data_IF_261776531711
#
_entry.id   IF_261776531711
#
_cell.length_a   1.000
_cell.length_b   1.000
_cell.length_c   1.000
_cell.angle_alpha   90.00
_cell.angle_beta   90.00
_cell.angle_gamma   90.00
#
_symmetry.space_group_name_H-M   'P 1'
#
loop_
_entity.id
_entity.type
_entity.pdbx_description
1 polymer ?
#
# COMPACT_ATOMS: atom_id res chain seq x y z
N UNK A 1 -17.54 4.46 -5.88
CA UNK A 1 -19.06 4.22 -6.56
C UNK A 1 -19.67 3.51 -5.51
N UNK A 2 -20.92 3.11 -5.63
CA UNK A 2 -21.85 2.45 -5.03
C UNK A 2 -21.51 1.24 -4.43
N UNK A 3 -21.77 -0.22 -3.87
CA UNK A 3 -21.42 -1.46 -3.98
C UNK A 3 -22.39 -2.08 -4.96
N UNK A 4 -23.24 -1.38 -5.42
CA UNK A 4 -24.43 -2.30 -6.95
C UNK A 4 -23.25 -1.94 -8.04
N UNK A 5 -22.62 -1.19 -8.57
CA UNK A 5 -21.76 -1.28 -9.42
C UNK A 5 -20.69 -1.16 -9.69
N UNK A 6 -20.43 -1.57 -8.23
CA UNK A 6 -19.07 -2.61 -8.19
C UNK A 6 -19.23 -3.76 -8.25
N UNK A 7 -20.18 -4.24 -7.60
CA UNK A 7 -20.57 -6.02 -7.85
C UNK A 7 -21.04 -6.45 -9.40
N UNK A 8 -21.66 -4.67 -10.36
CA UNK A 8 -21.81 -5.11 -11.49
C UNK A 8 -20.31 -5.24 -12.66
N UNK A 9 -19.34 -4.76 -11.85
CA UNK A 9 -18.38 -4.78 -12.70
C UNK A 9 -17.47 -6.44 -12.03
N UNK A 10 -17.65 -6.75 -11.24
CA UNK A 10 -17.10 -7.82 -10.11
C UNK A 10 -17.76 -9.37 -11.43
N UNK A 11 -18.99 -9.02 -11.50
CA UNK A 11 -19.57 -9.80 -12.33
C UNK A 11 -19.46 -9.82 -13.89
N UNK A 12 -18.85 -8.72 -14.41
CA UNK A 12 -18.12 -8.50 -15.65
C UNK A 12 -17.09 -9.64 -15.70
N UNK A 13 -16.52 -9.64 -14.54
CA UNK A 13 -15.20 -10.60 -14.45
C UNK A 13 -14.03 -9.49 -14.63
N UNK A 14 -14.06 -8.28 -14.25
CA UNK A 14 -13.35 -7.04 -14.42
C UNK A 14 -12.49 -7.58 -13.24
N UNK A 15 -10.61 -7.27 -13.10
CA UNK A 15 -9.67 -7.24 -12.45
C UNK A 15 -9.82 -6.01 -11.95
N UNK A 16 -10.38 -6.21 -10.38
CA UNK A 16 -10.44 -4.78 -9.56
C UNK A 16 -9.33 -4.59 -8.37
N UNK A 17 -8.87 -3.61 -7.71
CA UNK A 17 -8.15 -3.55 -6.49
C UNK A 17 -9.20 -2.23 -5.85
N UNK A 18 -10.16 -2.98 -4.96
CA UNK A 18 -11.01 -2.32 -3.85
C UNK A 18 -10.26 -2.17 -2.95
N UNK A 19 -11.53 -0.57 -2.35
CA UNK A 19 -10.65 -0.17 -0.75
C UNK A 19 -12.19 0.62 -0.17
N UNK A 20 -12.21 0.53 1.33
CA UNK A 20 -13.29 0.68 1.88
C UNK A 20 -13.59 0.42 3.05
N UNK A 21 -14.58 0.23 3.63
CA UNK A 21 -15.01 -0.07 5.12
C UNK A 21 -15.60 -1.47 4.64
N UNK A 22 -14.90 -2.14 6.23
CA UNK A 22 -15.08 -3.65 6.51
C UNK A 22 -16.60 -3.95 5.81
N UNK A 23 -17.18 -3.45 6.23
CA UNK A 23 -19.05 -3.82 6.37
C UNK A 23 -18.86 -3.72 4.68
N UNK A 24 -18.84 -2.67 3.94
CA UNK A 24 -18.57 -2.64 2.59
C UNK A 24 -18.05 -3.83 1.59
N UNK A 25 -16.60 -3.93 2.38
CA UNK A 25 -16.58 -5.04 1.63
C UNK A 25 -16.97 -6.65 1.00
N UNK A 26 -17.51 -7.05 2.99
CA UNK A 26 -17.61 -7.85 3.55
C UNK A 26 -19.04 -7.85 2.42
N UNK A 27 -19.88 -7.43 1.76
CA UNK A 27 -21.09 -6.71 1.32
C UNK A 27 -20.42 -8.15 -0.50
N UNK A 28 -19.51 -7.48 -0.79
CA UNK A 28 -19.57 -7.97 -2.14
C UNK A 28 -19.08 -9.25 -2.85
N UNK A 29 -19.92 -9.73 -3.80
CA UNK A 29 -19.85 -11.01 -4.67
C UNK A 29 -18.26 -11.53 -4.61
N UNK A 30 -17.97 -12.96 -4.54
CA UNK A 30 -16.30 -13.28 -5.45
C UNK A 30 -16.64 -13.19 -6.58
N UNK A 31 -15.54 -12.82 -6.88
CA UNK A 31 -14.75 -12.63 -8.42
C UNK A 31 -13.19 -12.20 -8.34
N UNK A 32 -13.04 -11.92 -9.16
CA UNK A 32 -11.45 -11.41 -9.60
C UNK A 32 -10.83 -9.95 -9.01
N UNK A 33 -11.13 -9.70 -7.54
CA UNK A 33 -10.52 -8.71 -7.01
C UNK A 33 -9.46 -9.02 -6.00
N UNK A 34 -9.08 -8.16 -5.71
CA UNK A 34 -8.12 -7.90 -4.02
C UNK A 34 -8.68 -6.47 -3.54
N UNK A 35 -8.85 -6.82 -2.12
CA UNK A 35 -8.90 -5.50 -1.06
C UNK A 35 -7.79 -5.11 -0.13
N UNK A 36 -8.63 -3.77 0.44
CA UNK A 36 -8.24 -3.69 1.67
C UNK A 36 -8.84 -2.49 2.09
N UNK A 37 -9.21 -2.87 3.53
CA UNK A 37 -10.15 -1.87 4.54
C UNK A 37 -9.05 -0.42 4.78
N UNK A 38 -9.74 0.74 4.18
CA UNK A 38 -9.46 1.86 4.44
C UNK A 38 -10.94 3.17 4.41
N UNK A 39 -11.12 3.28 5.10
CA UNK A 39 -12.09 5.10 4.61
C UNK A 39 -12.05 5.94 4.32
N UNK A 40 -10.42 6.69 3.76
CA UNK A 40 -9.94 7.09 3.45
C UNK A 40 -9.43 7.33 1.82
N UNK A 41 -9.81 8.56 0.91
CA UNK A 41 -10.15 8.10 -0.33
C UNK A 41 -9.50 10.17 -0.68
N UNK A 42 -9.02 10.21 -2.29
CA UNK A 42 -8.32 11.31 -2.44
C UNK A 42 -9.77 11.06 -4.17
N UNK A 43 -10.44 11.27 -4.14
CA UNK A 43 -11.27 12.10 -5.37
C UNK A 43 -11.17 13.15 -6.06
N UNK A 44 -11.66 13.18 -7.41
CA UNK A 44 -11.35 15.10 -8.11
C UNK A 44 -11.95 15.68 -7.49
N UNK A 45 -12.85 15.70 -6.31
CA UNK A 45 -13.58 16.83 -5.15
C UNK A 45 -12.29 16.98 -4.03
N UNK A 46 -11.49 16.26 -4.12
CA UNK A 46 -10.38 16.35 -2.66
C UNK A 46 -10.62 15.14 -1.92
N UNK A 47 -10.16 15.17 -0.71
CA UNK A 47 -9.88 14.18 0.19
C UNK A 47 -11.69 13.64 0.67
N UNK A 48 -11.94 12.20 0.76
CA UNK A 48 -13.17 11.82 1.18
C UNK A 48 -13.25 10.62 2.05
N UNK A 49 -14.24 10.74 3.37
CA UNK A 49 -14.04 9.64 3.86
C UNK A 49 -15.09 8.67 3.56
N UNK A 50 -14.84 7.77 3.07
CA UNK A 50 -15.95 6.56 2.81
C UNK A 50 -17.07 6.05 4.15
N UNK A 51 -18.22 6.57 3.63
CA UNK A 51 -19.11 6.23 4.50
C UNK A 51 -20.05 4.76 4.29
N UNK A 52 -20.71 4.32 5.19
CA UNK A 52 -21.14 2.92 4.48
C UNK A 52 -21.77 2.87 2.63
N UNK A 53 -21.73 2.20 2.18
CA UNK A 53 -22.22 1.84 1.12
C UNK A 53 -21.64 2.07 0.31
N UNK A 54 -20.26 2.53 0.17
CA UNK A 54 -19.15 3.05 -1.12
C UNK A 54 -17.87 2.38 -0.84
N UNK A 55 -16.96 1.98 -1.98
CA UNK A 55 -15.72 1.61 -2.29
C UNK A 55 -15.11 2.37 -3.50
N UNK A 56 -14.12 2.58 -2.87
CA UNK A 56 -13.32 3.08 -3.77
C UNK A 56 -12.64 1.86 -5.06
N UNK A 57 -12.41 1.34 -5.85
CA UNK A 57 -12.65 0.85 -7.21
C UNK A 57 -11.48 1.24 -8.46
N UNK A 58 -10.69 0.46 -8.35
CA UNK A 58 -8.98 0.78 -8.84
C UNK A 58 -9.30 -0.30 -10.14
N UNK A 59 -9.96 -0.27 -11.83
CA UNK A 59 -9.74 -1.49 -12.25
C UNK A 59 -8.31 -1.74 -12.56
N UNK A 60 -7.88 -2.97 -13.01
CA UNK A 60 -6.61 -3.41 -13.19
C UNK A 60 -6.62 -3.42 -14.51
N UNK A 61 -5.80 -2.95 -15.44
CA UNK A 61 -6.03 -3.26 -17.16
C UNK A 61 -5.40 -4.35 -16.98
N UNK A 62 -6.21 -5.38 -17.76
CA UNK A 62 -6.08 -6.61 -18.12
C UNK A 62 -6.19 -7.09 -19.56
N UNK A 63 -4.74 -6.31 -20.47
CA UNK A 63 -4.41 -7.11 -21.77
C UNK A 63 -3.89 -8.25 -21.73
N UNK A 64 -3.83 -8.98 -20.11
CA UNK A 64 -2.87 -9.98 -20.21
C UNK A 64 -3.67 -10.90 -18.86
N UNK A 65 -3.34 -12.06 -18.52
CA UNK A 65 -3.49 -13.00 -17.15
C UNK A 65 -3.34 -12.26 -16.22
N UNK A 66 -4.15 -12.20 -15.25
CA UNK A 66 -4.24 -11.81 -13.66
C UNK A 66 -4.47 -13.34 -13.23
N UNK A 67 -3.71 -13.46 -11.78
CA UNK A 67 -3.29 -14.30 -10.60
C UNK A 67 -3.50 -13.67 -9.59
N UNK A 68 -4.45 -14.16 -8.57
CA UNK A 68 -4.70 -13.55 -7.49
C UNK A 68 -4.15 -14.35 -6.38
N UNK A 69 -3.13 -13.90 -5.67
CA UNK A 69 -3.21 -14.78 -4.40
C UNK A 69 -3.02 -14.13 -2.96
N UNK A 70 -2.89 -14.39 -1.74
CA UNK A 70 -2.73 -14.66 -0.56
C UNK A 70 -1.19 -15.30 -0.25
N UNK A 71 -0.59 -14.44 0.23
CA UNK A 71 1.23 -14.87 0.69
C UNK A 71 0.93 -14.83 2.08
N UNK A 72 1.29 -15.43 2.96
CA UNK A 72 0.99 -15.90 4.41
C UNK A 72 2.89 -14.50 5.13
N UNK A 73 3.05 -14.32 6.43
CA UNK A 73 4.31 -13.94 7.03
C UNK A 73 5.32 -14.56 6.24
N UNK A 74 5.34 -15.62 6.51
CA UNK A 74 6.10 -17.00 6.12
C UNK A 74 6.86 -17.04 4.72
N UNK A 75 5.74 -16.73 3.57
CA UNK A 75 6.18 -16.67 2.54
C UNK A 75 6.04 -15.56 1.43
N UNK A 76 6.52 -14.30 2.24
CA UNK A 76 6.42 -13.08 1.30
C UNK A 76 7.59 -12.90 0.36
N UNK A 77 9.21 -13.84 0.06
CA UNK A 77 9.78 -13.92 -0.43
C UNK A 77 8.93 -13.85 -2.28
N UNK A 78 7.64 -14.79 -2.03
CA UNK A 78 7.12 -15.77 -2.98
C UNK A 78 6.29 -13.90 -3.74
N UNK A 79 5.97 -12.90 -2.96
CA UNK A 79 5.41 -11.91 -3.29
C UNK A 79 6.13 -11.18 -4.62
N UNK A 80 7.45 -11.20 -4.66
CA UNK A 80 8.18 -10.86 -5.93
C UNK A 80 8.00 -12.00 -6.51
N UNK A 81 8.95 -12.78 -6.43
CA UNK A 81 9.57 -14.17 -6.74
C UNK A 81 8.54 -14.45 -7.82
N UNK A 82 6.88 -14.56 -7.32
CA UNK A 82 6.10 -15.01 -8.59
C UNK A 82 5.63 -14.27 -9.16
N UNK A 83 5.70 -12.85 -9.06
CA UNK A 83 5.58 -11.98 -9.94
C UNK A 83 5.49 -12.50 -11.60
N UNK A 84 5.26 -11.67 -12.76
CA UNK A 84 5.47 -12.08 -13.73
C UNK A 84 6.86 -11.65 -14.76
N UNK A 85 7.30 -12.10 -15.12
CA UNK A 85 8.59 -11.81 -15.48
C UNK A 85 8.51 -10.48 -16.85
N UNK A 86 7.11 -10.78 -17.18
CA UNK A 86 6.64 -9.02 -18.33
C UNK A 86 5.56 -8.95 -17.45
N UNK A 87 5.34 -7.82 -17.05
CA UNK A 87 4.19 -7.51 -16.13
C UNK A 87 4.38 -6.61 -14.91
N UNK A 88 3.32 -6.42 -13.95
CA UNK A 88 3.29 -5.76 -12.39
C UNK A 88 2.69 -6.38 -11.61
N UNK A 89 2.98 -6.28 -10.13
CA UNK A 89 1.84 -6.97 -9.26
C UNK A 89 1.27 -5.59 -8.70
N UNK A 90 0.00 -5.88 -8.15
CA UNK A 90 -0.51 -5.12 -7.24
C UNK A 90 -0.74 -5.74 -6.11
N UNK A 91 -0.29 -4.98 -4.79
CA UNK A 91 0.24 -5.63 -3.57
C UNK A 91 -0.72 -4.88 -2.51
N UNK A 92 -1.45 -5.60 -1.65
CA UNK A 92 -2.32 -4.92 -0.79
C UNK A 92 -1.80 -5.54 0.79
N UNK A 93 -1.21 -4.43 2.06
CA UNK A 93 -0.78 -5.78 3.17
C UNK A 93 -1.23 -4.93 4.53
N UNK A 94 -1.65 -5.24 5.45
CA UNK A 94 -2.35 -4.28 6.44
C UNK A 94 -1.58 -3.66 7.84
N UNK A 95 -2.13 -2.71 7.58
CA UNK A 95 -1.05 -1.83 8.14
C UNK A 95 -0.72 -2.81 9.88
N UNK A 96 0.14 -2.71 10.46
CA UNK A 96 1.03 -3.44 11.61
C UNK A 96 1.25 -4.48 11.67
N UNK A 97 0.66 -5.69 10.79
CA UNK A 97 0.69 -6.81 10.68
C UNK A 97 2.34 -7.12 10.38
N UNK A 98 2.36 -8.37 11.43
CA UNK A 98 3.73 -9.33 10.55
C UNK A 98 4.21 -9.00 9.72
N UNK A 99 3.39 -9.66 8.05
CA UNK A 99 3.51 -9.48 7.27
C UNK A 99 4.00 -7.63 6.81
N UNK A 100 3.26 -7.09 7.16
CA UNK A 100 3.78 -5.72 6.89
C UNK A 100 5.20 -4.88 7.05
N UNK A 101 5.50 -5.52 8.76
CA UNK A 101 6.54 -5.53 9.03
C UNK A 101 7.93 -5.66 8.19
N UNK A 102 7.89 -7.29 8.52
CA UNK A 102 8.71 -8.30 7.96
C UNK A 102 9.09 -7.56 5.95
N UNK A 103 7.84 -7.22 5.24
CA UNK A 103 7.77 -6.74 3.92
C UNK A 103 8.97 -5.55 3.68
N UNK A 104 8.55 -5.07 5.00
CA UNK A 104 9.51 -3.52 4.30
C UNK A 104 10.72 -3.67 4.82
N UNK A 105 11.33 -4.86 5.48
CA UNK A 105 12.43 -5.21 5.92
C UNK A 105 13.25 -5.37 4.87
N UNK A 106 12.65 -6.91 3.92
CA UNK A 106 13.03 -7.91 3.41
C UNK A 106 12.54 -7.30 1.82
N UNK A 107 11.99 -6.58 1.30
CA UNK A 107 11.78 -6.23 0.10
C UNK A 107 12.96 -5.67 -0.62
N UNK A 108 13.61 -4.42 -0.23
CA UNK A 108 14.91 -4.05 -0.69
C UNK A 108 15.51 -4.39 -0.57
N UNK A 109 16.14 -5.44 -0.31
CA UNK A 109 16.97 -7.25 -0.45
C UNK A 109 16.87 -7.60 -1.87
N UNK A 110 15.51 -7.90 -1.82
CA UNK A 110 15.40 -8.89 -3.03
C UNK A 110 15.88 -8.52 -4.28
N UNK A 111 16.46 -9.32 -4.60
CA UNK A 111 17.36 -9.10 -5.95
C UNK A 111 15.95 -8.67 -7.18
N UNK A 112 14.51 -9.69 -7.41
CA UNK A 112 13.83 -9.53 -8.25
C UNK A 112 13.21 -8.39 -8.27
N UNK A 113 13.36 -7.26 -7.02
CA UNK A 113 12.40 -6.25 -6.51
C UNK A 113 12.89 -5.25 -7.91
N UNK A 114 14.06 -5.26 -8.81
CA UNK A 114 14.45 -4.17 -9.48
C UNK A 114 13.88 -4.50 -11.17
N UNK A 115 13.27 -6.18 -11.04
CA UNK A 115 12.96 -6.32 -12.52
C UNK A 115 11.77 -6.70 -12.59
N UNK A 116 10.61 -6.85 -11.48
CA UNK A 116 9.39 -7.06 -11.30
C UNK A 116 8.64 -6.50 -10.59
N UNK A 117 8.03 -5.28 -11.48
CA UNK A 117 7.36 -3.66 -10.93
C UNK A 117 6.25 -4.19 -9.87
N UNK A 118 6.46 -3.70 -8.72
CA UNK A 118 5.57 -4.20 -7.75
C UNK A 118 4.86 -2.69 -7.07
N UNK A 119 3.72 -2.67 -7.30
CA UNK A 119 3.23 -1.64 -6.40
C UNK A 119 2.34 -1.98 -5.33
N UNK A 120 1.51 -0.85 -4.93
CA UNK A 120 0.92 -1.14 -3.60
C UNK A 120 0.68 -0.26 -3.12
N UNK A 121 -0.45 -0.35 -1.68
CA UNK A 121 -0.83 0.34 -0.31
C UNK A 121 -1.08 -0.64 0.81
N UNK A 122 -0.90 0.27 2.01
CA UNK A 122 -1.70 -0.47 3.58
C UNK A 122 -2.65 0.09 3.55
N UNK A 123 -3.49 -1.23 3.93
CA UNK A 123 -4.85 -1.16 4.42
C UNK A 123 -4.98 -0.34 6.32
N UNK A 124 -5.41 0.18 6.31
CA UNK A 124 -6.19 0.53 7.27
C UNK A 124 -7.43 0.53 7.89
N UNK A 125 -7.60 1.31 9.02
CA UNK A 125 -8.55 1.72 9.43
C UNK A 125 -9.16 2.99 9.66
N UNK A 126 -10.55 3.43 10.48
CA UNK A 126 -10.48 4.83 10.53
C UNK A 126 -9.88 5.16 11.57
N UNK A 127 -9.38 6.82 12.13
CA UNK A 127 -8.44 7.44 13.06
C UNK A 127 -9.08 6.82 14.30
N UNK A 128 -10.17 7.30 14.14
CA UNK A 128 -10.93 6.81 15.73
C UNK A 128 -10.79 5.34 16.22
N UNK A 129 -10.72 4.19 15.39
CA UNK A 129 -10.55 2.71 15.35
C UNK A 129 -9.00 2.62 15.93
N UNK A 130 -7.81 3.06 15.86
CA UNK A 130 -6.78 2.41 15.93
C UNK A 130 -6.48 2.10 17.30
N UNK A 131 -6.01 0.70 16.91
CA UNK A 131 -5.81 0.40 18.42
C UNK A 131 -7.13 -0.68 18.43
N UNK A 132 -8.08 -0.29 18.18
CA UNK A 132 -9.35 -1.13 18.40
C UNK A 132 -9.89 -2.20 17.88
N UNK A 133 -9.34 -1.63 15.71
CA UNK A 133 -9.96 -2.69 15.13
C UNK A 133 -8.33 -3.08 14.23
N UNK A 134 -8.81 -3.83 13.57
CA UNK A 134 -7.45 -4.84 12.70
C UNK A 134 -7.90 -4.49 11.37
N UNK A 135 -6.49 -3.78 10.98
CA UNK A 135 -6.88 -3.77 9.20
C UNK A 135 -6.86 -4.97 8.72
N UNK A 136 -7.52 -5.12 7.75
CA UNK A 136 -8.24 -6.41 6.73
C UNK A 136 -7.62 -6.20 5.57
N UNK A 137 -7.38 -7.42 4.74
CA UNK A 137 -7.20 -7.38 3.11
C UNK A 137 -8.19 -8.52 3.04
N UNK A 138 -8.50 -8.81 1.45
CA UNK A 138 -9.00 -9.92 0.84
C UNK A 138 -9.02 -10.41 -0.41
N UNK A 139 -9.10 -11.51 -0.25
CA UNK A 139 -9.01 -12.30 -1.56
C UNK A 139 -10.67 -12.20 -2.73
N UNK A 140 -10.76 -11.44 -3.56
CA UNK A 140 -12.17 -11.50 -3.45
C UNK A 140 -12.52 -12.93 -4.53
N UNK A 141 -11.67 -13.83 -5.35
CA UNK A 141 -11.49 -15.19 -5.41
C UNK A 141 -12.08 -16.26 -4.74
N UNK A 142 -11.91 -16.03 -3.20
CA UNK A 142 -12.54 -17.13 -1.93
C UNK A 142 -13.58 -16.33 -1.12
N UNK A 143 -13.46 -15.14 -1.17
CA UNK A 143 -14.26 -14.07 -0.51
C UNK A 143 -13.59 -14.27 0.84
N UNK A 144 -12.53 -14.16 1.32
CA UNK A 144 -11.41 -14.73 2.34
C UNK A 144 -11.25 -13.31 2.54
N UNK A 145 -11.17 -13.06 3.93
CA UNK A 145 -10.54 -11.83 4.63
C UNK A 145 -9.28 -12.27 5.53
N UNK A 146 -8.20 -11.34 5.28
CA UNK A 146 -6.60 -11.69 6.31
C UNK A 146 -6.68 -10.70 7.15
N UNK A 147 -6.31 -10.90 8.74
CA UNK A 147 -5.69 -9.82 9.75
C UNK A 147 -3.97 -9.04 8.85
N UNK A 148 -3.52 -10.95 8.32
CA UNK A 148 -2.08 -10.49 7.89
C UNK A 148 -1.87 -11.34 6.74
N UNK A 149 -0.68 -11.69 6.28
CA UNK A 149 -0.21 -11.89 5.09
C UNK A 149 -0.42 -9.99 3.75
N UNK A 150 -0.13 -10.90 3.03
CA UNK A 150 -0.16 -10.03 1.87
C UNK A 150 -0.90 -10.70 0.77
N UNK A 151 -2.30 -9.34 0.11
CA UNK A 151 -2.85 -9.91 -1.08
C UNK A 151 -2.64 -9.64 -2.55
N UNK A 152 -2.52 -10.50 -3.40
CA UNK A 152 -1.74 -9.40 -4.68
C UNK A 152 -2.55 -10.03 -5.72
N UNK A 153 -2.37 -8.87 -7.23
CA UNK A 153 -2.66 -9.35 -8.07
C UNK A 153 -1.67 -9.06 -9.16
N UNK A 154 -1.11 -10.23 -9.72
CA UNK A 154 -0.21 -10.93 -10.27
C UNK A 154 -0.36 -10.56 -11.92
N UNK A 155 -0.16 -9.62 -12.86
CA UNK A 155 -0.67 -9.10 -13.99
C UNK A 155 0.50 -9.61 -15.17
N UNK A 156 0.19 -10.49 -15.94
CA UNK A 156 1.28 -10.86 -16.90
C UNK A 156 0.59 -9.74 -18.32
N UNK A 157 1.61 -9.32 -18.94
CA UNK A 157 1.17 -8.42 -19.78
C UNK A 157 1.85 -8.75 -20.86
N UNK A 158 1.27 -8.88 -22.64
CA UNK A 158 1.40 -9.14 -23.38
C UNK A 158 2.75 -8.80 -24.03
N UNK A 159 4.01 -8.76 -25.04
CA UNK A 159 4.87 -9.20 -25.16
C UNK A 159 5.48 -7.83 -25.97
N UNK A 160 4.28 -6.89 -26.46
CA UNK A 160 4.30 -5.50 -26.93
C UNK A 160 4.04 -4.79 -26.36
N UNK A 161 3.91 -4.70 -24.60
CA UNK A 161 3.91 -3.39 -23.65
C UNK A 161 4.81 -4.71 -22.37
N UNK A 162 5.23 -2.93 -21.40
CA UNK A 162 5.87 -2.98 -20.72
C UNK A 162 5.48 -2.31 -19.25
N UNK A 163 5.57 -2.86 -18.14
CA UNK A 163 5.12 -2.01 -17.11
C UNK A 163 6.80 -1.30 -17.01
N UNK A 164 6.14 0.02 -16.11
CA UNK A 164 7.21 0.84 -15.71
C UNK A 164 6.57 1.50 -14.29
N UNK A 165 7.81 1.66 -13.29
CA UNK A 165 6.91 2.56 -12.00
C UNK A 165 7.70 3.95 -12.19
N UNK A 166 6.46 4.87 -11.89
CA UNK A 166 7.11 6.07 -11.94
C UNK A 166 7.01 7.00 -10.47
N UNK A 167 8.12 7.61 -9.86
CA UNK A 167 7.79 7.76 -8.69
C UNK A 167 7.77 9.72 -8.82
N UNK A 168 6.49 10.12 -8.72
CA UNK A 168 6.42 11.41 -8.79
C UNK A 168 6.30 11.72 -7.53
N UNK A 169 7.34 13.08 -7.43
CA UNK A 169 7.48 13.92 -6.42
C UNK A 169 7.57 15.29 -6.69
N UNK A 170 6.57 15.96 -6.04
CA UNK A 170 6.24 17.34 -6.12
C UNK A 170 6.77 18.27 -5.35
N UNK A 171 7.50 17.67 -4.41
CA UNK A 171 8.34 18.80 -3.68
C UNK A 171 9.85 18.14 -3.72
N UNK A 172 10.10 20.05 -3.09
CA UNK A 172 12.07 19.62 -2.93
C UNK A 172 12.25 19.70 -1.81
N UNK A 173 14.06 19.58 -1.60
CA UNK A 173 13.83 19.62 -0.02
C UNK A 173 14.87 21.58 0.29
N UNK A 174 13.67 21.55 1.21
CA UNK A 174 13.67 22.56 1.87
C UNK A 174 15.06 23.07 3.02
N UNK A 175 14.67 24.07 3.54
CA UNK A 175 16.02 24.75 4.73
C UNK A 175 16.34 23.87 5.94
N UNK A 176 15.52 22.64 5.89
CA UNK A 176 15.20 22.17 7.28
C UNK A 176 16.03 21.56 7.93
N UNK A 177 16.11 20.81 8.86
CA UNK A 177 16.90 19.86 9.74
C UNK A 177 17.15 18.56 8.58
N UNK A 178 18.44 18.12 8.31
CA UNK A 178 18.70 16.67 7.94
C UNK A 178 18.41 15.83 8.81
N UNK A 179 17.36 14.40 8.72
CA UNK A 179 17.20 13.50 9.83
C UNK A 179 17.91 12.19 8.43
N UNK A 180 18.46 11.75 9.66
CA UNK A 180 19.18 10.08 8.94
C UNK A 180 18.52 8.98 9.70
N UNK A 181 18.14 8.30 8.97
CA UNK A 181 17.37 6.78 9.57
C UNK A 181 18.87 5.72 9.38
N UNK A 182 18.88 5.01 10.56
CA UNK A 182 19.98 3.76 11.01
C UNK A 182 19.50 2.32 10.36
N UNK A 183 18.28 2.46 10.13
CA UNK A 183 17.69 0.67 10.10
C UNK A 183 16.38 1.50 8.85
N UNK A 184 16.13 0.22 8.39
CA UNK A 184 14.91 0.39 7.46
C UNK A 184 13.92 -0.48 7.98
N UNK A 185 13.00 0.22 8.35
CA UNK A 185 11.83 -0.18 9.39
C UNK A 185 10.69 0.45 8.80
N UNK A 186 9.07 0.22 8.93
CA UNK A 186 7.70 1.34 9.03
C UNK A 186 7.86 2.31 10.32
N UNK A 187 8.93 1.27 11.83
CA UNK A 187 8.66 1.76 12.58
C UNK A 187 9.65 2.66 13.31
N UNK A 188 10.14 4.09 13.58
CA UNK A 188 11.23 4.53 13.95
C UNK A 188 11.30 5.42 15.48
N UNK A 189 12.35 5.02 16.11
CA UNK A 189 12.24 5.12 17.44
C UNK A 189 13.41 6.64 17.77
N UNK A 190 14.52 6.15 17.76
CA UNK A 190 15.79 7.04 17.19
C UNK A 190 15.65 7.49 16.05
N UNK A 191 16.55 8.52 15.66
CA UNK A 191 17.55 8.74 14.58
C UNK A 191 18.09 9.49 14.70
N UNK A 192 19.53 10.22 13.49
CA UNK A 192 19.91 11.26 13.62
C UNK A 192 19.64 12.59 13.12
N UNK A 193 19.31 13.60 14.20
CA UNK A 193 19.19 15.26 13.34
C UNK A 193 20.05 15.81 13.36
N UNK A 194 20.99 16.33 12.37
CA UNK A 194 22.23 16.65 11.91
C UNK A 194 23.18 16.52 12.56
N UNK A 195 23.14 14.99 12.41
CA UNK A 195 24.16 14.23 13.08
C UNK A 195 24.28 13.83 14.97
N UNK A 196 23.35 14.48 15.16
CA UNK A 196 23.05 14.11 17.02
C UNK A 196 21.83 13.04 17.12
N UNK A 197 22.17 11.70 18.07
CA UNK A 197 20.87 11.03 18.25
C UNK A 197 20.15 11.76 18.81
N UNK A 198 18.32 11.51 18.49
CA UNK A 198 17.62 12.12 19.18
C UNK A 198 16.97 11.29 18.68
N UNK A 199 15.75 11.11 19.29
CA UNK A 199 14.02 10.49 19.47
C UNK A 199 13.60 11.40 18.63
N UNK A 200 12.83 10.29 17.43
CA UNK A 200 11.95 11.42 16.86
C UNK A 200 10.38 12.03 17.08
N UNK A 201 9.94 10.84 18.01
CA UNK A 201 9.14 11.37 18.36
C UNK A 201 9.15 13.32 19.23
N UNK A 202 10.07 12.78 19.89
CA UNK A 202 10.43 13.95 21.34
C UNK A 202 11.15 15.17 20.01
N UNK A 203 11.85 14.85 19.21
CA UNK A 203 11.78 15.88 18.42
C UNK A 203 10.69 16.67 17.18
N UNK A 204 9.77 16.05 16.96
CA UNK A 204 8.59 16.37 16.12
C UNK A 204 7.64 17.67 16.87
N UNK A 205 7.92 16.48 18.24
CA UNK A 205 7.05 17.61 19.51
C UNK A 205 7.48 18.93 19.55
N UNK A 206 9.02 19.01 19.64
CA UNK A 206 9.59 20.18 20.19
C UNK A 206 9.42 20.92 19.18
N UNK A 207 9.74 20.70 18.14
CA UNK A 207 9.19 21.90 17.04
C UNK A 207 8.00 21.76 16.42
N UNK A 208 6.67 21.31 17.34
CA UNK A 208 5.67 22.05 16.89
C UNK A 208 4.90 21.22 15.63
N UNK A 209 5.11 20.12 14.97
CA UNK A 209 5.05 19.44 13.93
C UNK A 209 4.22 18.68 14.17
N UNK A 210 3.65 18.04 15.25
CA UNK A 210 2.96 16.55 16.15
C UNK A 210 1.54 16.73 15.49
N UNK A 211 1.10 17.90 14.99
CA UNK A 211 -0.53 18.18 14.26
C UNK A 211 -0.75 17.77 12.70
N UNK A 212 -0.42 16.63 11.98
CA UNK A 212 -0.49 16.71 11.33
C UNK A 212 0.54 16.10 9.91
N UNK A 213 0.86 15.60 9.15
CA UNK A 213 1.83 14.83 8.03
C UNK A 213 3.01 15.47 8.06
N UNK A 214 4.26 15.04 8.43
CA UNK A 214 5.85 15.86 8.50
C UNK A 214 5.87 15.25 6.67
N UNK A 215 6.11 16.43 5.52
CA UNK A 215 6.54 15.76 4.67
C UNK A 215 8.25 15.84 4.73
N UNK A 216 8.76 14.97 4.20
CA UNK A 216 10.45 14.59 4.32
C UNK A 216 10.40 14.11 2.89
N UNK A 217 11.77 14.72 2.14
CA UNK A 217 12.07 14.69 0.88
C UNK A 217 13.62 13.79 1.18
N UNK A 218 13.33 12.53 0.75
CA UNK A 218 14.56 11.65 0.42
C UNK A 218 15.50 11.88 -0.82
N UNK A 219 16.68 11.73 -0.14
CA UNK A 219 17.76 11.57 -1.01
C UNK A 219 17.97 10.63 -1.76
N UNK A 220 17.58 9.71 -2.47
CA UNK A 220 18.20 8.47 -3.07
C UNK A 220 19.45 8.40 -3.95
N UNK A 221 20.80 8.95 -3.90
CA UNK A 221 21.68 9.25 -5.13
C UNK A 221 21.11 10.50 -5.73
N UNK A 222 20.90 11.29 -6.25
CA UNK A 222 20.05 12.33 -6.79
C UNK A 222 18.68 12.16 -6.96
N UNK A 223 17.91 11.46 -6.61
CA UNK A 223 16.46 11.35 -6.75
C UNK A 223 15.64 11.62 -5.47
N UNK A 224 14.84 13.20 -5.88
CA UNK A 224 14.29 13.31 -4.82
C UNK A 224 13.14 12.29 -4.16
N UNK A 225 12.56 11.86 -3.31
CA UNK A 225 11.26 10.96 -3.31
C UNK A 225 11.07 12.16 -1.57
N UNK A 226 9.61 12.18 -2.14
CA UNK A 226 8.75 12.59 -0.63
C UNK A 226 8.31 11.13 0.16
N UNK A 227 8.20 11.57 1.35
CA UNK A 227 8.19 10.65 2.39
C UNK A 227 7.28 11.55 3.47
N UNK A 228 6.60 10.44 4.24
CA UNK A 228 5.93 11.33 5.38
C UNK A 228 5.59 10.28 6.66
N UNK A 229 6.13 11.00 7.68
CA UNK A 229 6.02 10.36 9.08
C UNK A 229 4.84 10.60 9.60
#
# INVERSE_FOLDING_TARGET
MTLAEAAELIRSGAILSLAGPESALDALPAGNWIAGTIPYFMDAAGGVVSTEGKVFVTPIPASGKATLAHYGADQLKSVIGNGPDNGFTVAIVPAGSAAHKTFAQEAVNDADAFLKPTVGWVSGVHLSDLGKVTPKVYLGTTGQKFEDGIVVAHVALPESQLASIEIVNIFEPGDGDTLRFTDTSFEVGDCLVNGEKTNLAAYVKAKGLDHGQLPLVGDFGGAHINASI
#
